data_IF_330261277075
#
_entry.id   IF_330261277075
#
_cell.length_a   1.000
_cell.length_b   1.000
_cell.length_c   1.000
_cell.angle_alpha   90.00
_cell.angle_beta   90.00
_cell.angle_gamma   90.00
#
_symmetry.space_group_name_H-M   'P 1'
#
loop_
_entity.id
_entity.type
_entity.pdbx_description
1 polymer ?
#
# COMPACT_ATOMS: atom_id res chain seq x y z
N UNK A 1 11.80 -2.01 -21.98
CA UNK A 1 12.43 -3.53 -22.15
C UNK A 1 11.54 -4.08 -21.29
N UNK A 2 10.83 -4.96 -21.40
CA UNK A 2 10.12 -5.68 -20.23
C UNK A 2 10.91 -6.84 -19.89
N UNK A 3 11.50 -6.89 -18.61
CA UNK A 3 12.42 -7.62 -18.40
C UNK A 3 11.80 -9.01 -17.71
N UNK A 4 10.66 -9.36 -17.42
CA UNK A 4 10.14 -10.54 -16.94
C UNK A 4 8.66 -10.92 -17.97
N UNK A 5 9.07 -12.05 -18.64
CA UNK A 5 7.56 -12.51 -18.96
C UNK A 5 6.66 -12.41 -17.92
N UNK A 6 5.91 -11.92 -18.17
CA UNK A 6 4.83 -11.35 -17.17
C UNK A 6 3.96 -12.81 -16.67
N UNK A 7 4.08 -13.88 -17.95
CA UNK A 7 3.64 -14.94 -17.19
C UNK A 7 4.77 -16.02 -16.56
N UNK A 8 5.57 -15.76 -16.61
CA UNK A 8 6.27 -16.71 -15.22
C UNK A 8 7.08 -16.10 -14.35
N UNK A 9 6.47 -16.96 -13.17
CA UNK A 9 7.05 -16.96 -11.89
C UNK A 9 8.30 -16.09 -11.65
N UNK A 10 8.65 -15.20 -10.95
CA UNK A 10 10.16 -14.79 -10.08
C UNK A 10 10.70 -15.27 -9.05
N UNK A 11 9.52 -16.55 -9.15
CA UNK A 11 9.80 -17.65 -7.71
C UNK A 11 9.52 -17.12 -6.43
N UNK A 12 9.17 -18.29 -5.82
CA UNK A 12 8.18 -17.68 -4.19
C UNK A 12 8.82 -16.70 -3.45
N UNK A 13 10.23 -16.30 -3.38
CA UNK A 13 10.87 -15.03 -2.86
C UNK A 13 10.30 -13.81 -3.49
N UNK A 14 10.10 -13.82 -4.89
CA UNK A 14 9.41 -12.58 -5.50
C UNK A 14 7.91 -12.08 -5.53
N UNK A 15 7.50 -13.62 -6.05
CA UNK A 15 6.07 -13.30 -5.80
C UNK A 15 5.33 -13.46 -4.56
N UNK A 16 6.14 -13.91 -3.23
CA UNK A 16 5.21 -13.43 -2.06
C UNK A 16 6.25 -11.80 -2.02
N UNK A 17 7.43 -11.29 -1.51
CA UNK A 17 7.44 -9.95 -1.80
C UNK A 17 6.20 -9.06 -2.55
N UNK A 18 6.23 -9.41 -3.73
CA UNK A 18 4.82 -8.68 -4.59
C UNK A 18 3.91 -8.97 -3.71
N UNK A 19 3.33 -9.80 -3.55
CA UNK A 19 1.75 -10.35 -3.05
C UNK A 19 1.63 -9.32 -1.38
N UNK A 20 2.78 -9.40 -1.07
CA UNK A 20 2.95 -8.59 0.28
C UNK A 20 2.85 -6.69 0.10
N UNK A 21 3.58 -6.46 -0.77
CA UNK A 21 3.59 -5.11 -1.59
C UNK A 21 1.81 -4.82 -1.92
N UNK A 22 1.45 -5.63 -2.48
CA UNK A 22 -0.06 -5.67 -3.52
C UNK A 22 -1.48 -5.34 -1.95
N UNK A 23 -0.30 -6.43 -1.23
CA UNK A 23 -1.86 -6.39 0.33
C UNK A 23 -1.78 -5.39 1.31
N UNK A 24 -0.35 -4.26 1.46
CA UNK A 24 0.10 -2.94 1.90
C UNK A 24 -0.79 -1.91 0.79
N UNK A 25 -0.42 -2.12 -0.31
CA UNK A 25 -1.89 -1.35 -1.14
C UNK A 25 -3.08 -1.35 -1.08
N UNK A 26 -3.61 -2.58 -0.90
CA UNK A 26 -4.88 -2.95 -0.38
C UNK A 26 -5.29 -1.97 0.68
N UNK A 27 -4.39 -2.41 1.71
CA UNK A 27 -4.94 -1.52 2.92
C UNK A 27 -4.93 -0.17 3.18
N UNK A 28 -3.53 0.34 2.27
CA UNK A 28 -3.90 2.07 1.77
C UNK A 28 -4.81 2.21 1.36
N UNK A 29 -5.75 1.54 0.46
CA UNK A 29 -6.97 1.59 -0.09
C UNK A 29 -8.22 1.35 0.80
N UNK A 30 -8.18 0.77 1.48
CA UNK A 30 -9.46 0.45 1.89
C UNK A 30 -9.21 1.76 3.33
N UNK A 31 -7.80 2.30 3.79
CA UNK A 31 -7.81 3.53 4.59
C UNK A 31 -8.42 4.72 4.03
N UNK A 32 -8.52 4.64 2.60
CA UNK A 32 -9.29 6.29 1.79
C UNK A 32 -10.77 5.81 2.16
N UNK A 33 -11.38 4.78 2.07
CA UNK A 33 -12.56 4.69 2.49
C UNK A 33 -13.31 5.25 3.79
N UNK A 34 -14.28 6.00 3.40
CA UNK A 34 -14.34 6.74 4.57
C UNK A 34 -15.12 6.22 5.77
N UNK A 35 -14.78 5.87 7.18
CA UNK A 35 -16.12 4.78 8.16
C UNK A 35 -16.61 5.67 8.90
N UNK A 36 -17.59 5.03 9.36
CA UNK A 36 -18.64 5.78 10.47
C UNK A 36 -17.94 6.69 11.49
N UNK A 37 -18.59 7.60 11.72
CA UNK A 37 -18.34 8.86 12.73
C UNK A 37 -18.09 7.57 14.43
N UNK A 38 -16.74 8.06 14.96
CA UNK A 38 -16.98 7.82 16.08
C UNK A 38 -15.82 6.69 16.93
N UNK A 39 -15.34 6.25 16.02
CA UNK A 39 -14.26 5.15 16.04
C UNK A 39 -12.99 5.26 15.61
N UNK A 40 -12.13 6.01 16.12
CA UNK A 40 -10.64 5.89 15.35
C UNK A 40 -9.99 4.82 15.21
N UNK A 41 -10.20 4.32 16.68
CA UNK A 41 -9.34 2.36 17.22
C UNK A 41 -8.98 1.61 15.79
N UNK A 42 -9.74 1.31 14.73
CA UNK A 42 -10.35 0.28 13.24
C UNK A 42 -9.33 0.55 12.63
N UNK A 43 -9.03 2.07 12.16
CA UNK A 43 -8.74 2.96 10.85
C UNK A 43 -7.16 3.24 11.56
N UNK A 44 -7.30 3.17 12.65
CA UNK A 44 -5.62 3.62 13.17
C UNK A 44 -4.32 1.56 13.36
N UNK A 45 -5.13 1.01 13.51
CA UNK A 45 -4.78 -0.60 13.82
C UNK A 45 -4.65 -0.93 12.76
N UNK A 46 -5.13 -0.51 11.48
CA UNK A 46 -5.56 -0.89 10.34
C UNK A 46 -3.90 -0.49 9.99
N UNK A 47 -3.71 1.27 10.01
CA UNK A 47 -2.88 1.84 9.38
C UNK A 47 -1.43 1.09 9.90
N UNK A 48 -1.47 0.85 11.44
CA UNK A 48 -0.35 0.04 12.12
C UNK A 48 -0.12 -1.52 11.35
N UNK A 49 -0.69 -1.74 10.81
CA UNK A 49 -0.65 -3.59 10.02
C UNK A 49 -0.23 -3.08 8.35
N UNK A 50 -0.63 -1.92 8.09
CA UNK A 50 -0.33 -1.45 6.70
C UNK A 50 1.01 -1.13 6.54
N UNK A 51 1.56 -0.59 7.24
CA UNK A 51 2.69 -0.05 7.76
C UNK A 51 3.75 -1.23 7.86
N UNK A 52 3.19 -2.16 9.22
CA UNK A 52 3.71 -2.81 9.29
C UNK A 52 4.19 -4.28 8.11
N UNK A 53 3.06 -4.54 7.16
CA UNK A 53 3.47 -5.32 5.81
C UNK A 53 4.20 -4.35 4.72
N UNK A 54 3.99 -3.29 4.86
CA UNK A 54 5.35 -2.18 3.74
C UNK A 54 6.75 -2.33 4.53
N UNK A 55 6.30 -2.14 5.54
CA UNK A 55 7.98 -2.07 6.39
C UNK A 55 8.40 -4.08 6.13
N UNK A 56 7.42 -4.86 5.91
CA UNK A 56 8.28 -6.10 5.99
C UNK A 56 8.44 -6.27 4.48
N UNK A 57 7.51 -6.19 3.44
CA UNK A 57 8.31 -5.78 1.89
C UNK A 57 9.11 -5.27 1.64
N UNK A 58 9.51 -4.16 2.14
CA UNK A 58 10.83 -3.53 1.51
C UNK A 58 12.06 -3.83 2.15
N UNK A 59 11.91 -4.63 3.72
CA UNK A 59 12.71 -5.52 4.08
C UNK A 59 13.15 -6.95 3.67
N UNK A 60 12.18 -7.10 3.14
CA UNK A 60 12.30 -8.84 2.21
C UNK A 60 13.21 -8.37 1.12
N UNK A 61 12.48 -7.37 -0.18
CA UNK A 61 13.22 -7.24 -0.87
C UNK A 61 14.97 -6.93 -0.77
N UNK A 62 15.25 -5.92 0.43
CA UNK A 62 16.32 -5.36 0.78
C UNK A 62 17.02 -6.55 1.34
N UNK A 63 16.90 -7.58 1.93
CA UNK A 63 17.43 -8.62 2.86
C UNK A 63 17.96 -9.52 1.45
N UNK A 64 16.73 -10.07 0.60
CA UNK A 64 17.21 -11.01 0.02
C UNK A 64 17.58 -11.02 -1.38
N UNK A 65 17.54 -9.22 -2.20
CA UNK A 65 17.72 -9.06 -3.42
C UNK A 65 18.92 -7.75 -3.72
N UNK A 66 19.75 -8.16 -4.12
CA UNK A 66 21.19 -7.39 -4.36
C UNK A 66 20.53 -6.40 -5.37
N UNK A 67 20.01 -6.74 -6.22
CA UNK A 67 19.51 -5.81 -7.40
C UNK A 67 18.54 -4.38 -7.03
N UNK A 68 17.88 -4.53 -5.76
CA UNK A 68 17.03 -3.79 -5.11
C UNK A 68 17.82 -2.54 -4.57
N UNK A 69 18.89 -3.40 -3.65
CA UNK A 69 19.94 -2.50 -2.81
C UNK A 69 20.28 -1.58 -4.19
N UNK A 70 21.02 -2.26 -5.08
CA UNK A 70 21.53 -0.83 -5.84
C UNK A 70 20.75 0.29 -6.75
N UNK A 71 19.16 -0.48 -6.83
CA UNK A 71 18.65 0.27 -7.47
C UNK A 71 17.93 1.35 -6.24
N UNK A 72 18.30 1.57 -4.93
CA UNK A 72 18.30 2.86 -4.03
C UNK A 72 19.53 3.73 -4.15
N UNK A 73 20.53 3.32 -4.98
CA UNK A 73 21.61 4.25 -5.21
C UNK A 73 20.78 5.62 -5.46
N UNK A 74 21.69 6.99 -5.51
CA UNK A 74 21.47 7.98 -6.56
C UNK A 74 21.48 7.59 -8.16
N UNK A 75 20.80 8.13 -8.58
CA UNK A 75 20.04 7.58 -10.04
C UNK A 75 19.65 5.99 -10.36
N UNK A 76 19.26 5.42 -9.62
CA UNK A 76 18.40 4.45 -9.24
C UNK A 76 17.10 4.87 -10.54
N UNK A 77 16.22 4.01 -10.89
CA UNK A 77 14.64 3.81 -11.22
C UNK A 77 14.05 4.76 -10.37
N UNK A 78 13.21 5.75 -10.76
CA UNK A 78 11.80 6.71 -10.25
C UNK A 78 11.20 5.76 -9.33
N UNK A 79 10.44 4.52 -9.78
CA UNK A 79 9.46 3.67 -9.10
C UNK A 79 10.61 3.08 -7.35
N UNK A 80 11.81 3.02 -7.26
CA UNK A 80 12.19 2.73 -6.04
C UNK A 80 12.44 3.49 -5.17
N UNK A 81 12.54 5.02 -5.67
CA UNK A 81 12.54 6.03 -5.07
C UNK A 81 10.88 6.31 -4.47
N UNK A 82 10.12 6.13 -5.26
CA UNK A 82 8.68 6.68 -4.98
C UNK A 82 8.14 5.57 -3.65
N UNK A 83 8.94 4.36 -3.81
CA UNK A 83 8.20 3.17 -2.80
C UNK A 83 8.84 3.59 -1.20
N UNK A 84 10.28 4.35 -1.53
CA UNK A 84 10.85 4.55 -0.13
C UNK A 84 10.09 5.78 0.82
N UNK A 85 10.05 7.14 -0.83
CA UNK A 85 8.76 8.15 -0.27
C UNK A 85 7.73 7.68 -0.12
N UNK A 86 6.56 6.51 -0.54
CA UNK A 86 5.68 6.16 -0.36
C UNK A 86 5.59 5.42 1.34
N UNK A 87 6.32 4.84 1.47
CA UNK A 87 6.77 4.15 3.20
C UNK A 87 7.06 5.19 3.98
N UNK A 88 8.21 6.36 3.78
CA UNK A 88 8.27 7.07 4.53
C UNK A 88 6.65 8.19 5.01
N UNK A 89 5.93 8.33 3.92
CA UNK A 89 4.79 9.18 4.36
C UNK A 89 3.58 8.25 4.67
N UNK A 90 3.69 7.02 4.87
CA UNK A 90 2.86 5.89 5.49
C UNK A 90 3.54 5.91 7.01
N UNK A 91 4.99 6.47 7.00
CA UNK A 91 5.24 5.96 8.60
C UNK A 91 4.77 7.30 9.35
N UNK A 92 4.93 8.45 8.18
CA UNK A 92 4.86 10.12 8.91
C UNK A 92 3.35 9.97 9.42
N UNK A 93 2.66 9.33 8.26
CA UNK A 93 1.24 9.44 8.71
C UNK A 93 0.43 8.43 10.02
N UNK A 94 1.38 7.54 10.31
CA UNK A 94 1.46 6.76 11.47
C UNK A 94 1.48 7.31 12.73
N UNK A 95 2.84 8.42 12.56
CA UNK A 95 3.41 9.12 13.92
C UNK A 95 2.39 9.99 13.87
N UNK A 96 2.12 11.11 13.46
CA UNK A 96 1.47 12.18 13.40
C UNK A 96 0.01 12.23 14.08
N UNK A 97 -0.58 10.72 13.42
CA UNK A 97 -1.86 9.81 13.92
C UNK A 97 -2.27 9.93 15.01
N UNK A 98 -1.44 9.48 16.08
CA UNK A 98 -0.70 9.11 17.37
C UNK A 98 -0.96 10.07 18.48
N UNK A 99 -2.34 9.42 19.06
CA UNK A 99 -2.03 10.41 20.71
C UNK A 99 -1.79 9.82 22.01
N UNK A 100 -0.67 10.88 22.76
CA UNK A 100 -1.19 12.35 22.58
C UNK A 100 -0.56 13.38 21.59
N UNK A 101 0.60 13.02 20.55
CA UNK A 101 1.37 13.66 20.32
C UNK A 101 0.22 14.25 18.99
N UNK A 102 -0.89 13.88 18.57
CA UNK A 102 -1.58 14.63 17.41
C UNK A 102 -2.11 16.11 18.17
N UNK A 103 -2.46 16.14 19.30
CA UNK A 103 -2.81 16.89 20.21
C UNK A 103 -2.01 18.01 20.60
N UNK A 104 -0.48 17.86 20.82
CA UNK A 104 0.81 18.93 20.87
C UNK A 104 0.74 19.64 18.94
N UNK A 105 0.86 18.64 18.38
CA UNK A 105 1.47 19.33 16.86
C UNK A 105 0.03 20.19 16.33
N UNK A 106 -0.89 19.58 16.84
CA UNK A 106 -2.33 20.55 15.44
C UNK A 106 -3.49 20.38 16.93
N UNK A 107 -3.64 21.67 17.41
CA UNK A 107 -4.42 22.49 18.28
C UNK A 107 -5.53 22.39 18.02
N UNK A 108 -6.37 22.46 16.44
CA UNK A 108 -7.27 22.43 15.54
C UNK A 108 -7.11 20.85 14.82
N UNK A 109 -8.93 20.22 15.19
CA UNK A 109 -8.84 19.08 14.24
C UNK A 109 -8.96 18.94 12.87
N UNK A 110 -9.60 20.41 12.76
CA UNK A 110 -9.66 20.43 11.48
C UNK A 110 -8.56 20.67 10.65
N UNK A 111 -7.35 21.13 11.28
CA UNK A 111 -6.16 21.46 10.43
C UNK A 111 -5.22 20.21 10.08
N UNK A 112 -5.37 19.27 11.10
CA UNK A 112 -4.64 18.00 11.05
C UNK A 112 -6.01 17.10 9.99
N UNK A 113 -7.44 17.00 10.18
CA UNK A 113 -7.48 16.21 9.18
C UNK A 113 -7.27 17.29 7.63
N UNK A 114 -6.93 18.29 7.47
CA UNK A 114 -7.31 18.56 6.01
C UNK A 114 -5.08 18.36 5.35
N UNK A 115 -4.30 18.27 6.39
CA UNK A 115 -2.88 18.35 6.09
C UNK A 115 -3.18 16.04 6.26
N UNK A 116 -3.54 15.86 7.01
CA UNK A 116 -3.31 14.30 7.61
C UNK A 116 -3.86 14.13 5.91
N UNK A 117 -5.21 14.04 5.37
CA UNK A 117 -5.87 13.77 4.02
C UNK A 117 -5.05 13.79 2.58
N UNK A 118 -4.02 15.02 2.70
CA UNK A 118 -3.39 15.65 1.60
C UNK A 118 -2.13 14.79 1.75
N UNK A 119 -1.34 14.59 2.82
CA UNK A 119 -0.71 13.48 3.23
C UNK A 119 -0.61 11.84 2.52
N UNK A 120 -1.90 11.39 2.85
CA UNK A 120 -2.89 10.31 3.15
C UNK A 120 -2.79 10.32 1.06
N UNK A 121 -3.35 11.08 0.40
CA UNK A 121 -3.12 11.06 -1.03
C UNK A 121 -1.83 11.20 -1.76
N UNK A 122 -0.91 11.87 -1.11
CA UNK A 122 0.26 11.66 -2.07
C UNK A 122 0.97 10.44 -1.40
N UNK A 123 0.90 10.00 -0.12
CA UNK A 123 1.18 8.63 -0.27
C UNK A 123 0.48 7.28 -0.96
N UNK A 124 -0.99 7.44 -1.26
CA UNK A 124 -1.63 6.88 -2.37
C UNK A 124 -0.52 7.00 -3.66
N UNK A 125 -0.86 8.67 -4.01
CA UNK A 125 -0.14 8.54 -5.72
C UNK A 125 1.11 8.21 -5.58
N UNK A 126 2.35 8.18 -4.61
CA UNK A 126 3.26 7.47 -4.11
C UNK A 126 3.72 6.08 -4.61
N UNK A 127 2.61 5.18 -3.65
CA UNK A 127 2.43 4.09 -3.82
C UNK A 127 2.22 3.69 -5.02
N UNK A 128 1.09 3.80 -5.62
CA UNK A 128 0.56 3.46 -7.14
C UNK A 128 1.34 4.12 -7.96
N UNK A 129 2.13 4.85 -8.08
CA UNK A 129 3.21 5.39 -8.90
C UNK A 129 4.33 4.04 -9.28
N UNK A 130 4.67 4.15 -7.95
CA UNK A 130 5.72 2.52 -7.82
C UNK A 130 5.44 1.33 -8.40
N UNK A 131 4.20 0.80 -8.08
CA UNK A 131 3.41 -0.46 -8.79
C UNK A 131 3.36 0.12 -10.32
N UNK A 132 2.96 1.16 -10.55
CA UNK A 132 2.89 1.23 -12.06
C UNK A 132 3.74 0.91 -12.87
N UNK A 133 4.97 1.46 -12.29
CA UNK A 133 6.27 1.97 -12.72
C UNK A 133 7.74 1.16 -12.84
N UNK A 134 7.12 0.45 -11.90
CA UNK A 134 7.43 -1.01 -11.90
C UNK A 134 7.60 -2.26 -12.90
N UNK A 135 5.97 -2.00 -12.88
CA UNK A 135 5.34 -3.16 -14.35
C UNK A 135 5.25 -4.77 -13.85
N UNK A 136 5.61 -4.58 -12.76
CA UNK A 136 5.61 -6.40 -12.81
C UNK A 136 3.88 -6.25 -12.36
N UNK A 137 3.31 -7.67 -12.74
CA UNK A 137 2.32 -8.20 -13.07
C UNK A 137 1.77 -7.41 -13.81
N UNK A 138 1.87 -6.26 -14.42
CA UNK A 138 0.47 -5.64 -14.73
C UNK A 138 1.10 -5.41 -16.58
N UNK A 139 1.42 -6.38 -16.96
CA UNK A 139 1.44 -6.20 -18.65
C UNK A 139 0.35 -5.72 -19.98
N UNK A 140 -0.57 -6.01 -19.16
CA UNK A 140 -1.96 -4.81 -20.16
C UNK A 140 -1.78 -3.71 -19.25
N UNK A 141 -2.54 -2.58 -20.21
CA UNK A 141 -2.74 -1.44 -20.13
C UNK A 141 -4.29 -1.35 -19.28
N UNK A 142 -5.20 -2.34 -19.27
CA UNK A 142 -6.26 -2.49 -18.25
C UNK A 142 -5.87 -3.10 -16.66
N UNK A 143 -5.15 -3.40 -16.18
CA UNK A 143 -4.39 -3.62 -15.39
C UNK A 143 -3.50 -3.04 -14.68
N UNK A 144 -3.42 -1.94 -15.67
CA UNK A 144 -2.99 -0.57 -14.93
C UNK A 144 -3.79 0.62 -14.53
N UNK A 145 -4.79 0.54 -15.25
CA UNK A 145 -6.08 1.06 -15.30
C UNK A 145 -7.05 0.92 -14.28
N UNK A 146 -7.51 -0.47 -13.89
CA UNK A 146 -7.94 -0.97 -12.65
C UNK A 146 -7.79 -0.98 -11.57
N UNK A 147 -6.23 -0.55 -10.89
CA UNK A 147 -5.95 0.02 -9.78
C UNK A 147 -5.95 1.63 -9.37
N UNK A 148 -5.55 2.04 -10.42
CA UNK A 148 -6.14 3.48 -10.80
C UNK A 148 -6.94 3.78 -10.62
N UNK A 149 -8.34 3.42 -11.31
CA UNK A 149 -9.72 3.50 -11.26
C UNK A 149 -10.39 3.15 -9.11
N UNK A 150 -10.16 2.12 -8.92
CA UNK A 150 -10.24 1.30 -7.76
C UNK A 150 -9.77 2.46 -6.85
N UNK A 151 -8.28 3.12 -6.56
CA UNK A 151 -7.67 4.13 -6.29
C UNK A 151 -8.56 5.73 -5.98
N UNK A 152 -8.60 6.08 -6.98
CA UNK A 152 -9.76 7.19 -7.62
C UNK A 152 -11.66 7.13 -6.70
N UNK A 153 -12.03 5.73 -6.66
CA UNK A 153 -12.80 5.56 -6.66
C UNK A 153 -12.58 5.23 -5.04
N UNK A 154 -11.88 4.82 -4.47
CA UNK A 154 -11.49 5.08 -2.46
C UNK A 154 -11.76 5.91 -2.13
N UNK A 155 -10.66 6.78 -2.81
CA UNK A 155 -10.45 8.26 -2.67
C UNK A 155 -11.46 9.02 -2.69
N UNK A 156 -12.47 9.64 -3.89
CA UNK A 156 -13.18 10.67 -4.42
C UNK A 156 -14.30 10.11 -3.98
N UNK A 157 -14.60 8.46 -4.22
CA UNK A 157 -16.12 8.17 -4.03
C UNK A 157 -16.86 8.04 -2.56
N UNK A 158 -16.72 9.30 -1.67
CA UNK A 158 -17.30 9.44 -0.53
C UNK A 158 -18.71 9.17 -0.65
N UNK A 159 -19.54 9.72 -1.87
CA UNK A 159 -20.96 9.40 -2.46
C UNK A 159 -21.05 8.30 -2.45
N UNK A 160 -20.90 7.13 -3.22
CA UNK A 160 -21.08 5.91 -3.59
C UNK A 160 -21.00 5.00 -2.17
N UNK A 161 -19.98 4.72 -1.25
CA UNK A 161 -19.45 3.84 -0.20
C UNK A 161 -20.73 4.25 0.30
N UNK A 162 -21.80 3.17 1.10
CA UNK A 162 -22.47 3.15 1.97
C UNK A 162 -21.39 3.70 2.72
N UNK A 163 -22.10 4.03 4.36
CA UNK A 163 -20.88 4.24 6.12
C UNK A 163 -20.76 2.66 5.95
N UNK A 164 -20.07 2.31 5.57
CA UNK A 164 -20.13 0.68 6.00
C UNK A 164 -18.84 0.68 7.11
N UNK A 165 -19.38 -0.29 8.09
CA UNK A 165 -19.01 -0.73 9.17
C UNK A 165 -17.26 -0.53 9.36
N UNK A 166 -16.53 -0.06 10.11
CA UNK A 166 -15.47 -0.19 9.83
C UNK A 166 -14.63 -1.93 9.70
N UNK A 167 -14.32 -1.87 8.69
CA UNK A 167 -13.91 -3.02 8.56
C UNK A 167 -12.75 -4.28 9.45
N UNK A 168 -13.13 -5.29 9.89
CA UNK A 168 -12.50 -5.93 10.72
C UNK A 168 -10.87 -5.98 10.78
N UNK A 169 -10.16 -5.51 11.47
CA UNK A 169 -8.49 -5.64 10.69
C UNK A 169 -8.15 -7.35 10.52
N UNK A 170 -8.52 -8.21 11.77
CA UNK A 170 -8.39 -9.42 11.60
C UNK A 170 -9.11 -10.27 10.07
N UNK A 171 -10.72 -9.35 9.29
CA UNK A 171 -10.92 -9.99 7.98
C UNK A 171 -9.82 -9.43 6.70
N UNK A 172 -9.33 -7.93 7.49
CA UNK A 172 -8.66 -8.00 6.22
C UNK A 172 -7.49 -9.15 6.01
N UNK A 173 -6.59 -8.82 7.44
CA UNK A 173 -5.57 -9.81 7.54
C UNK A 173 -6.16 -11.40 7.12
N UNK A 174 -7.03 -11.29 7.37
CA UNK A 174 -7.47 -13.16 6.95
C UNK A 174 -7.31 -13.24 5.29
N UNK A 175 -8.72 -12.88 4.90
CA UNK A 175 -8.35 -12.54 3.53
C UNK A 175 -7.46 -12.21 2.62
N UNK A 176 -6.75 -11.29 3.00
CA UNK A 176 -5.63 -10.77 2.63
C UNK A 176 -4.15 -11.67 2.37
N UNK A 177 -4.25 -12.60 3.86
CA UNK A 177 -2.94 -13.50 3.87
C UNK A 177 -3.73 -14.73 3.13
N UNK A 178 -4.95 -15.00 3.11
CA UNK A 178 -5.07 -16.14 1.52
C UNK A 178 -5.23 -16.04 0.51
N UNK A 179 -5.89 -14.51 0.12
CA UNK A 179 -4.87 -14.18 -1.13
C UNK A 179 -3.47 -14.25 -1.47
N UNK A 180 -2.69 -13.60 -0.57
CA UNK A 180 -1.40 -13.85 -1.16
C UNK A 180 -1.15 -15.66 -1.07
N UNK A 181 -1.51 -16.76 -0.38
CA UNK A 181 -1.06 -17.82 -0.03
C UNK A 181 -1.62 -18.33 -1.66
N UNK A 182 -3.09 -18.04 -1.78
CA UNK A 182 -3.74 -18.18 -3.56
C UNK A 182 -2.49 -17.91 -4.24
N UNK A 183 -2.10 -16.62 -4.59
CA UNK A 183 -1.60 -16.08 -5.73
C UNK A 183 0.09 -16.66 -5.53
N UNK A 184 0.85 -16.81 -4.71
CA UNK A 184 1.93 -17.59 -4.56
C UNK A 184 1.39 -19.14 -4.98
N UNK A 185 0.79 -20.04 -4.18
CA UNK A 185 0.40 -20.94 -5.37
C UNK A 185 0.02 -21.55 -6.29
N UNK A 186 -0.81 -20.54 -7.01
CA UNK A 186 -1.09 -20.65 -8.72
C UNK A 186 -0.22 -19.99 -9.34
N UNK A 187 1.08 -19.03 -8.83
CA UNK A 187 1.96 -18.82 -9.80
C UNK A 187 2.90 -20.32 -10.20
N UNK A 188 3.58 -20.81 -9.15
CA UNK A 188 4.45 -21.85 -8.27
C UNK A 188 3.79 -23.57 -9.22
N UNK A 189 2.37 -23.14 -9.17
CA UNK A 189 1.78 -24.25 -9.98
C UNK A 189 1.63 -24.16 -11.32
N UNK A 190 1.13 -23.32 -11.94
CA UNK A 190 0.58 -22.72 -13.41
C UNK A 190 2.01 -22.20 -14.10
N UNK A 191 3.20 -23.09 -14.63
CA UNK A 191 4.50 -22.46 -15.35
C UNK A 191 4.28 -22.18 -16.46
#
# INVERSE_FOLDING_TARGET
MALADPWRSGGLFWDFGNALGFLALAGLLFQMIPGPRGTPRPHELLGYWVLAIACLHAFWFLAGDAVARFYLLPGGPLHMWLGLAGLLLLAGLSILARMPDRRRLHPSYRGFRRLHRHLALACLAATLLHVLLSGFYLPLWWQAAAPVAIALACAFGRRIWPRASAVPVAAWLGAGGGAVAVFVLMREVMP
#
